data_IF_002321133285
#
_entry.id   IF_002321133285
#
_cell.length_a   1.000
_cell.length_b   1.000
_cell.length_c   1.000
_cell.angle_alpha   90.00
_cell.angle_beta   90.00
_cell.angle_gamma   90.00
#
_symmetry.space_group_name_H-M   'P 1'
#
loop_
_entity.id
_entity.type
_entity.pdbx_description
1 polymer ?
#
# COMPACT_ATOMS: atom_id res chain seq x y z
N UNK A 1 40.01 48.27 -11.35
CA UNK A 1 40.23 47.92 -9.79
C UNK A 1 38.56 47.56 -9.25
N UNK A 2 38.95 46.86 -8.72
CA UNK A 2 37.57 46.27 -7.56
C UNK A 2 36.10 45.54 -7.98
N UNK A 3 36.26 43.86 -7.91
CA UNK A 3 35.92 43.11 -7.23
C UNK A 3 34.63 42.42 -7.67
N UNK A 4 35.09 40.80 -7.86
CA UNK A 4 34.25 39.56 -7.84
C UNK A 4 33.27 39.89 -6.88
N UNK A 5 31.53 39.21 -6.91
CA UNK A 5 30.92 38.76 -5.97
C UNK A 5 30.46 37.64 -6.76
N UNK A 6 30.72 36.07 -6.74
CA UNK A 6 29.74 35.09 -6.98
C UNK A 6 28.32 34.97 -6.45
N UNK A 7 27.27 34.83 -6.88
CA UNK A 7 26.30 33.78 -5.97
C UNK A 7 25.92 32.81 -7.28
N UNK A 8 25.77 31.74 -6.25
CA UNK A 8 25.43 30.34 -6.84
C UNK A 8 23.92 30.81 -6.35
N UNK A 9 22.93 30.10 -7.27
CA UNK A 9 21.68 30.11 -6.66
C UNK A 9 21.46 28.66 -6.91
N UNK A 10 21.21 28.03 -5.68
CA UNK A 10 20.54 26.48 -5.38
C UNK A 10 19.63 25.97 -6.59
N UNK A 11 19.77 25.20 -7.18
CA UNK A 11 18.63 24.13 -7.12
C UNK A 11 17.64 24.39 -7.16
N UNK A 12 15.84 24.69 -7.18
CA UNK A 12 15.01 23.99 -6.19
C UNK A 12 14.20 22.51 -6.79
N UNK A 13 14.75 22.15 -5.51
CA UNK A 13 14.28 20.31 -5.37
C UNK A 13 12.85 20.63 -5.74
N UNK A 14 12.43 20.07 -6.55
CA UNK A 14 10.78 19.81 -6.05
C UNK A 14 10.18 19.19 -4.88
N UNK A 15 9.62 20.02 -4.15
CA UNK A 15 9.20 19.93 -2.89
C UNK A 15 8.21 18.74 -3.00
N UNK A 16 8.18 17.25 -2.94
CA UNK A 16 7.59 16.13 -2.89
C UNK A 16 6.71 16.54 -1.21
N UNK A 17 5.49 17.52 -1.53
CA UNK A 17 4.78 17.70 -0.54
C UNK A 17 4.73 16.13 0.11
N UNK A 18 4.73 16.11 1.54
CA UNK A 18 4.48 15.00 2.55
C UNK A 18 2.71 15.71 2.58
N UNK A 19 2.46 14.32 1.76
CA UNK A 19 1.14 14.97 1.83
C UNK A 19 0.34 14.34 3.73
N UNK A 20 -0.64 15.25 3.90
CA UNK A 20 -0.63 14.89 5.98
C UNK A 20 -1.70 13.81 5.51
N UNK A 21 -1.31 12.68 6.08
CA UNK A 21 -1.53 11.09 5.99
C UNK A 21 -0.90 9.93 6.33
N UNK A 22 0.61 10.29 7.20
CA UNK A 22 1.43 9.74 7.65
C UNK A 22 2.18 8.98 6.69
N UNK A 23 3.44 7.80 7.40
CA UNK A 23 3.74 6.76 6.72
C UNK A 23 3.08 6.20 5.96
N UNK A 24 1.81 5.18 6.40
CA UNK A 24 1.09 4.70 5.57
C UNK A 24 0.17 5.76 5.81
N UNK A 25 -0.47 5.50 4.32
CA UNK A 25 -1.56 6.58 4.26
C UNK A 25 -3.00 5.96 4.67
N UNK A 26 -3.90 6.99 5.17
CA UNK A 26 -5.06 6.38 5.86
C UNK A 26 -6.32 7.48 6.08
N UNK A 27 -6.06 8.39 5.11
CA UNK A 27 -7.37 9.47 5.21
C UNK A 27 -8.47 9.72 4.71
N UNK A 28 -9.45 9.36 4.77
CA UNK A 28 -10.69 9.46 4.10
C UNK A 28 -10.75 10.08 2.40
N UNK A 29 -11.16 9.88 1.55
CA UNK A 29 -11.22 10.60 0.63
C UNK A 29 -9.64 10.25 -0.13
N UNK A 30 -8.43 9.52 0.30
CA UNK A 30 -7.30 9.26 -0.53
C UNK A 30 -7.67 8.71 -1.58
N UNK A 31 -7.39 8.63 -2.96
CA UNK A 31 -7.75 7.79 -4.39
C UNK A 31 -6.49 7.53 -5.04
N UNK A 32 -6.43 6.25 -5.52
CA UNK A 32 -5.33 5.68 -6.55
C UNK A 32 -6.16 5.07 -7.40
N UNK A 33 -5.49 5.77 -8.28
CA UNK A 33 -5.75 5.27 -10.21
C UNK A 33 -4.61 4.37 -11.51
N UNK A 34 -4.74 2.92 -11.00
CA UNK A 34 -3.87 2.39 -11.80
C UNK A 34 -4.26 1.72 -13.34
N UNK A 35 -3.03 1.98 -13.79
CA UNK A 35 -3.18 1.40 -15.07
C UNK A 35 -4.30 0.12 -15.61
N UNK A 36 -4.30 -0.41 -14.76
CA UNK A 36 -5.24 -2.02 -15.32
C UNK A 36 -6.64 -1.59 -15.20
N UNK A 37 -7.47 -0.02 -14.99
CA UNK A 37 -8.39 -0.08 -14.68
C UNK A 37 -9.17 -0.06 -13.33
N UNK A 38 -8.14 -0.46 -12.25
CA UNK A 38 -8.55 -0.29 -10.83
C UNK A 38 -8.22 0.92 -10.58
N UNK A 39 -9.13 1.25 -9.52
CA UNK A 39 -9.33 2.20 -8.85
C UNK A 39 -9.74 1.96 -7.01
N UNK A 40 -8.18 2.08 -6.18
CA UNK A 40 -8.86 1.71 -4.72
C UNK A 40 -8.78 3.33 -4.73
N UNK A 41 -9.66 3.34 -3.08
CA UNK A 41 -10.51 4.34 -2.69
C UNK A 41 -10.35 4.50 -0.87
N UNK A 42 -9.69 5.28 -0.28
CA UNK A 42 -10.57 4.99 1.36
C UNK A 42 -11.99 5.65 1.49
N UNK A 43 -12.62 5.13 1.40
CA UNK A 43 -14.18 5.44 1.63
C UNK A 43 -14.86 6.25 3.05
N UNK A 44 -13.44 6.07 4.60
CA UNK A 44 -14.06 6.37 5.30
C UNK A 44 -14.27 5.08 6.57
N UNK A 45 -14.68 5.37 7.54
CA UNK A 45 -14.72 4.43 8.68
C UNK A 45 -16.14 3.59 8.98
N UNK A 46 -15.54 2.62 8.86
CA UNK A 46 -16.92 1.76 9.01
C UNK A 46 -17.10 1.00 10.78
N UNK A 47 -17.42 0.64 11.30
CA UNK A 47 -17.95 -0.26 12.47
C UNK A 47 -18.33 -1.75 11.79
N UNK A 48 -17.27 -2.85 12.25
CA UNK A 48 -17.87 -4.14 11.46
C UNK A 48 -17.36 -5.11 13.18
N UNK A 49 -18.06 -5.90 13.51
CA UNK A 49 -18.35 -6.71 14.86
C UNK A 49 -17.55 -5.66 15.70
N UNK A 50 -18.19 -4.96 16.36
CA UNK A 50 -17.99 -3.79 17.25
C UNK A 50 -16.07 -3.35 17.04
N UNK A 51 -15.76 -3.22 15.90
CA UNK A 51 -14.53 -2.93 15.57
C UNK A 51 -14.70 -2.10 14.40
N UNK A 52 -14.08 -0.14 14.68
CA UNK A 52 -14.26 0.61 14.37
C UNK A 52 -13.04 0.25 12.99
N UNK A 53 -12.81 0.18 11.81
CA UNK A 53 -11.91 -0.17 10.47
C UNK A 53 -12.38 0.95 9.41
N UNK A 54 -10.99 1.32 8.84
CA UNK A 54 -10.87 2.22 7.41
C UNK A 54 -11.11 1.25 6.40
N UNK A 55 -12.05 1.41 5.91
CA UNK A 55 -12.18 1.09 4.33
C UNK A 55 -11.69 1.25 2.87
N UNK A 56 -10.95 0.42 2.34
CA UNK A 56 -10.28 0.53 1.20
C UNK A 56 -10.73 -0.04 0.28
N UNK A 57 -11.78 0.42 -0.51
CA UNK A 57 -12.47 0.18 -1.79
C UNK A 57 -11.89 0.08 -2.74
N UNK A 58 -11.75 -0.95 -3.88
CA UNK A 58 -11.27 -1.78 -4.98
C UNK A 58 -12.47 -1.77 -5.55
N UNK A 59 -12.11 -1.00 -7.21
CA UNK A 59 -12.90 -1.12 -8.10
C UNK A 59 -11.99 -1.06 -9.55
N UNK A 60 -13.02 -1.88 -10.07
CA UNK A 60 -12.67 -2.56 -11.45
C UNK A 60 -13.55 -1.41 -12.50
N UNK A 61 -12.97 -0.84 -13.87
CA UNK A 61 -13.73 -0.65 -14.63
C UNK A 61 -15.28 0.30 -13.64
N UNK A 62 -15.85 0.82 -13.03
CA UNK A 62 -16.57 1.57 -12.31
C UNK A 62 -17.25 0.28 -11.46
N UNK A 63 -16.74 -0.97 -11.22
CA UNK A 63 -17.70 -2.06 -10.17
C UNK A 63 -16.52 -2.06 -9.52
N UNK A 64 -17.57 -2.55 -7.90
CA UNK A 64 -16.65 -2.62 -6.71
C UNK A 64 -16.36 -4.09 -6.74
N UNK A 65 -15.17 -4.20 -6.75
CA UNK A 65 -15.13 -5.95 -6.90
C UNK A 65 -14.28 -6.12 -5.26
N UNK A 66 -13.99 -5.34 -4.53
CA UNK A 66 -13.62 -5.76 -2.73
C UNK A 66 -13.44 -4.27 -1.98
N UNK A 67 -13.56 -4.62 -1.29
CA UNK A 67 -13.34 -4.05 0.02
C UNK A 67 -12.75 -4.50 1.33
N UNK A 68 -11.30 -3.76 0.99
CA UNK A 68 -10.44 -4.22 2.44
C UNK A 68 -10.92 -3.60 4.23
N UNK A 69 -10.87 -3.98 4.87
CA UNK A 69 -11.07 -3.61 6.62
C UNK A 69 -9.94 -3.26 7.26
N UNK A 70 -9.33 -1.92 7.37
CA UNK A 70 -8.15 -1.77 7.58
C UNK A 70 -8.17 -1.30 9.25
N UNK A 71 -6.95 -1.83 10.09
CA UNK A 71 -7.13 -0.83 11.07
C UNK A 71 -5.55 -0.24 11.42
N UNK A 72 -5.38 1.24 11.28
CA UNK A 72 -4.07 1.82 11.47
C UNK A 72 -3.60 2.01 13.32
N UNK A 73 -2.57 1.05 13.67
CA UNK A 73 -2.42 1.17 14.91
C UNK A 73 -1.17 1.60 15.32
N UNK A 74 -0.04 1.83 16.30
CA UNK A 74 0.95 2.44 16.76
C UNK A 74 2.17 1.52 16.17
N UNK A 75 1.89 -0.02 15.77
CA UNK A 75 2.86 -1.28 15.90
C UNK A 75 2.71 -1.45 14.79
N UNK A 76 1.98 -1.07 13.46
CA UNK A 76 1.18 -1.17 12.20
C UNK A 76 -0.57 -1.02 11.36
N UNK A 77 0.09 -2.19 10.74
CA UNK A 77 -1.09 -1.64 9.52
C UNK A 77 -1.70 -3.18 9.88
N UNK A 78 -2.99 -3.32 9.79
CA UNK A 78 -3.66 -4.74 10.01
C UNK A 78 -5.08 -4.87 9.11
N UNK A 79 -5.24 -6.06 8.68
CA UNK A 79 -6.16 -6.18 8.10
C UNK A 79 -6.94 -7.27 8.57
N UNK A 80 -8.20 -6.60 9.01
CA UNK A 80 -9.42 -7.10 9.86
C UNK A 80 -10.07 -7.58 9.17
N UNK A 81 -10.27 -7.81 8.00
CA UNK A 81 -11.27 -8.66 6.92
C UNK A 81 -11.38 -8.28 5.57
N UNK A 82 -12.15 -8.81 4.79
CA UNK A 82 -12.49 -8.16 3.48
C UNK A 82 -14.01 -8.43 3.21
N UNK A 83 -14.63 -7.91 2.10
CA UNK A 83 -15.54 -8.22 1.26
C UNK A 83 -15.43 -8.45 -0.48
N UNK A 84 -15.59 -9.46 -0.57
CA UNK A 84 -15.28 -9.87 -2.19
C UNK A 84 -16.58 -10.40 -2.55
N UNK A 85 -16.74 -10.04 -3.62
CA UNK A 85 -18.61 -10.54 -4.61
C UNK A 85 -19.48 -10.43 -3.42
N UNK A 86 -19.43 -9.32 -2.54
CA UNK A 86 -20.45 -8.83 -1.43
C UNK A 86 -20.32 -10.08 -0.24
N UNK A 87 -19.07 -11.27 -0.30
CA UNK A 87 -19.09 -12.08 0.88
C UNK A 87 -17.77 -11.67 1.98
N UNK A 88 -18.59 -11.56 3.04
CA UNK A 88 -17.17 -11.14 3.95
C UNK A 88 -16.73 -11.93 4.60
N UNK A 89 -15.13 -11.87 4.99
CA UNK A 89 -14.59 -12.72 5.91
C UNK A 89 -13.80 -11.71 6.60
N UNK A 90 -13.74 -12.56 7.57
CA UNK A 90 -13.34 -11.12 8.89
C UNK A 90 -11.97 -12.43 9.47
N UNK A 91 -11.54 -11.78 9.97
CA UNK A 91 -10.26 -12.45 10.84
C UNK A 91 -10.72 -12.76 11.89
N UNK A 92 -10.49 -13.84 13.18
CA UNK A 92 -10.26 -13.68 14.61
C UNK A 92 -9.09 -12.98 14.56
N UNK A 93 -8.01 -13.03 14.50
CA UNK A 93 -6.57 -12.61 14.29
C UNK A 93 -6.41 -11.37 13.21
N UNK A 94 -6.54 -10.24 13.51
CA UNK A 94 -5.60 -9.27 12.28
C UNK A 94 -4.58 -9.85 11.34
N UNK A 95 -4.11 -10.25 10.21
CA UNK A 95 -3.15 -9.87 9.51
C UNK A 95 -2.34 -8.63 8.77
N UNK A 96 -1.01 -9.02 10.09
CA UNK A 96 -0.27 -7.35 9.67
C UNK A 96 0.45 -7.14 8.66
N UNK A 97 -0.32 -6.10 7.54
CA UNK A 97 0.01 -5.92 6.46
C UNK A 97 1.24 -5.19 6.21
N UNK A 98 1.63 -4.26 7.38
CA UNK A 98 2.71 -2.97 7.61
C UNK A 98 3.13 -3.56 8.89
N UNK A 99 4.46 -3.21 9.27
CA UNK A 99 4.58 -3.35 10.79
C UNK A 99 4.84 -1.65 10.90
N UNK A 100 5.30 -1.36 12.65
CA UNK A 100 6.03 0.40 12.38
C UNK A 100 6.78 0.46 11.44
N UNK A 101 6.26 1.79 11.02
CA UNK A 101 7.21 2.51 10.13
C UNK A 101 8.51 3.10 11.01
N UNK A 102 9.40 3.62 10.06
CA UNK A 102 9.52 3.21 8.96
C UNK A 102 10.25 2.29 8.59
N UNK A 103 10.07 1.68 7.11
CA UNK A 103 10.46 0.24 6.20
C UNK A 103 11.98 0.95 5.96
N UNK A 104 12.67 -0.06 5.71
CA UNK A 104 13.93 0.04 5.21
C UNK A 104 14.75 -1.39 4.14
N UNK A 105 15.27 -1.21 3.46
CA UNK A 105 15.58 -2.28 2.36
C UNK A 105 16.29 -3.18 3.59
N UNK A 106 15.63 -4.10 3.42
CA UNK A 106 16.28 -5.66 4.29
C UNK A 106 15.15 -6.20 5.57
N UNK A 107 14.34 -4.91 6.00
CA UNK A 107 13.07 -5.09 6.68
C UNK A 107 12.50 -6.04 6.29
N UNK A 108 11.93 -7.55 6.87
CA UNK A 108 10.76 -8.34 6.81
C UNK A 108 10.26 -8.74 7.97
N UNK A 109 8.62 -9.11 7.71
CA UNK A 109 7.63 -9.41 8.48
C UNK A 109 7.19 -10.36 8.03
N UNK A 110 6.46 -11.44 8.55
CA UNK A 110 5.45 -12.34 9.10
C UNK A 110 4.37 -11.90 9.85
N UNK A 111 3.07 -12.86 9.20
CA UNK A 111 1.50 -12.79 9.80
C UNK A 111 1.13 -13.80 9.27
N UNK A 112 -0.22 -14.17 10.35
CA UNK A 112 -1.11 -15.15 10.13
C UNK A 112 -2.43 -14.88 10.41
N UNK A 113 -3.23 -15.30 9.54
CA UNK A 113 -4.86 -14.79 10.01
C UNK A 113 -5.98 -15.85 9.95
N UNK A 114 -6.60 -15.90 10.53
CA UNK A 114 -7.70 -17.33 10.64
C UNK A 114 -9.01 -16.63 10.33
N UNK A 115 -10.33 -17.12 9.08
CA UNK A 115 -11.27 -17.06 9.28
C UNK A 115 -11.82 -19.13 9.25
N UNK A 116 -12.35 -18.93 9.97
CA UNK A 116 -13.08 -20.12 10.01
C UNK A 116 -11.95 -21.15 10.48
N UNK A 117 -12.40 -22.28 9.31
CA UNK A 117 -11.10 -23.22 8.85
C UNK A 117 -9.69 -22.75 8.00
N UNK A 118 -10.08 -22.05 7.76
CA UNK A 118 -9.11 -20.78 6.73
C UNK A 118 -7.85 -20.34 6.87
N UNK A 119 -6.83 -20.78 6.76
CA UNK A 119 -5.38 -20.06 7.54
C UNK A 119 -5.09 -19.36 6.14
N UNK A 120 -4.30 -17.87 6.22
CA UNK A 120 -3.67 -16.89 5.59
C UNK A 120 -2.65 -16.74 6.14
N UNK A 121 -1.15 -16.96 5.62
CA UNK A 121 -0.22 -16.34 5.58
C UNK A 121 0.33 -15.21 5.14
N UNK A 122 1.05 -14.68 5.36
CA UNK A 122 1.79 -13.59 4.80
C UNK A 122 3.46 -13.41 5.26
N UNK A 123 4.01 -13.34 3.85
CA UNK A 123 5.31 -12.73 4.77
C UNK A 123 5.82 -11.97 3.51
N UNK A 124 6.54 -10.58 3.91
CA UNK A 124 6.67 -9.54 3.03
C UNK A 124 8.16 -9.18 3.61
N UNK A 125 8.80 -8.63 2.18
CA UNK A 125 10.58 -8.22 2.89
C UNK A 125 10.46 -6.84 1.99
N UNK A 126 10.94 -5.79 2.36
CA UNK A 126 11.90 -4.71 1.87
C UNK A 126 13.10 -5.62 0.93
N UNK A 127 13.27 -5.46 -0.43
CA UNK A 127 14.13 -6.04 -1.04
C UNK A 127 14.84 -4.81 -2.03
N UNK A 128 14.51 -3.94 -1.66
CA UNK A 128 15.30 -2.80 -1.96
C UNK A 128 14.81 -1.31 -2.14
N UNK A 129 15.19 -0.49 -3.29
CA UNK A 129 14.99 1.26 -3.10
C UNK A 129 15.10 1.14 -5.22
N UNK A 130 14.00 1.91 -5.64
CA UNK A 130 13.99 2.27 -7.08
C UNK A 130 13.44 3.66 -7.62
N UNK A 131 13.96 4.19 -8.16
CA UNK A 131 14.01 4.97 -8.92
C UNK A 131 12.74 5.26 -10.22
N UNK A 132 11.53 5.17 -9.86
CA UNK A 132 10.52 5.50 -11.23
C UNK A 132 10.03 6.28 -12.04
N UNK A 133 9.99 6.64 -13.30
CA UNK A 133 9.24 7.50 -13.53
C UNK A 133 7.98 7.06 -14.34
N UNK A 134 7.25 7.60 -13.34
CA UNK A 134 5.89 7.34 -13.88
C UNK A 134 4.78 8.30 -14.79
N UNK A 135 3.32 8.40 -15.05
CA UNK A 135 2.25 9.08 -15.73
C UNK A 135 2.10 9.93 -14.16
N UNK A 136 1.97 9.28 -13.27
CA UNK A 136 1.78 9.98 -11.85
C UNK A 136 2.90 10.91 -11.44
N UNK A 137 4.05 10.77 -12.34
CA UNK A 137 5.50 11.30 -11.64
C UNK A 137 6.93 10.83 -11.14
N UNK A 138 7.65 11.37 -10.71
CA UNK A 138 8.89 10.89 -10.79
C UNK A 138 8.42 10.42 -8.66
N UNK A 139 9.32 9.44 -8.76
CA UNK A 139 9.22 8.81 -7.17
C UNK A 139 10.40 7.74 -7.00
N UNK A 140 10.88 8.09 -5.46
CA UNK A 140 11.88 6.56 -4.83
C UNK A 140 11.22 5.72 -4.26
N UNK A 141 11.01 4.56 -4.95
CA UNK A 141 9.86 3.76 -3.92
C UNK A 141 10.69 2.60 -3.38
N UNK A 142 10.39 2.55 -2.09
CA UNK A 142 11.05 0.84 -1.74
C UNK A 142 9.73 -0.29 -2.38
N UNK A 143 10.97 -1.05 -2.79
CA UNK A 143 10.38 -2.37 -3.56
C UNK A 143 10.01 -3.74 -2.57
N UNK A 144 8.75 -3.89 -1.58
CA UNK A 144 8.21 -4.86 -1.16
C UNK A 144 7.67 -6.08 -1.77
N UNK A 145 8.37 -7.53 -1.71
CA UNK A 145 8.01 -8.51 -1.92
C UNK A 145 6.86 -8.96 -0.81
N UNK A 146 5.68 -8.97 -1.58
CA UNK A 146 4.78 -9.95 -0.69
C UNK A 146 4.43 -11.08 -1.29
N UNK A 147 4.73 -12.62 -0.56
CA UNK A 147 3.71 -13.73 -0.82
C UNK A 147 2.64 -14.11 0.31
N UNK A 148 1.39 -13.94 -0.43
CA UNK A 148 0.58 -14.51 0.24
C UNK A 148 -0.02 -16.14 -0.01
N UNK A 149 -0.01 -16.78 0.96
CA UNK A 149 -0.45 -18.05 1.29
C UNK A 149 -1.81 -19.03 1.62
N UNK A 150 -2.24 -19.61 0.62
CA UNK A 150 -3.60 -20.40 1.73
C UNK A 150 -3.69 -21.27 2.05
N UNK A 151 -4.48 -21.58 3.12
CA UNK A 151 -4.90 -23.38 3.40
C UNK A 151 -5.13 -23.84 2.10
N UNK A 152 -5.79 -23.88 1.98
CA UNK A 152 -6.87 -24.58 0.64
C UNK A 152 -5.52 -24.48 -0.75
N UNK A 153 -4.39 -24.27 -0.85
CA UNK A 153 -3.55 -24.12 -1.51
C UNK A 153 -2.88 -23.24 -2.53
N UNK A 154 -3.41 -22.24 -2.90
CA UNK A 154 -3.60 -21.07 -3.18
C UNK A 154 -2.19 -20.14 -2.65
N UNK A 155 -1.19 -19.73 -3.77
CA UNK A 155 -0.09 -18.84 -3.62
C UNK A 155 -0.27 -17.25 -4.16
N UNK A 156 0.46 -16.26 -4.00
CA UNK A 156 0.30 -15.68 -4.81
C UNK A 156 1.82 -14.75 -4.50
N UNK A 157 2.43 -14.09 -5.01
CA UNK A 157 3.95 -13.61 -5.04
C UNK A 157 3.60 -12.16 -6.26
N UNK A 158 4.02 -10.56 -5.37
CA UNK A 158 3.51 -9.46 -5.82
C UNK A 158 4.93 -8.48 -5.01
N UNK A 159 5.07 -7.72 -6.17
CA UNK A 159 6.08 -6.62 -5.87
C UNK A 159 5.43 -5.52 -6.43
N UNK A 160 5.10 -4.81 -4.57
CA UNK A 160 4.61 -3.40 -4.37
C UNK A 160 5.32 -2.20 -4.29
N UNK A 161 5.86 -1.57 -5.65
CA UNK A 161 6.76 0.04 -5.07
C UNK A 161 5.93 0.59 -4.13
N UNK A 162 7.11 0.88 -2.90
CA UNK A 162 5.77 1.54 -2.05
C UNK A 162 6.44 3.04 -1.61
N UNK A 163 5.72 4.05 -1.56
CA UNK A 163 6.49 5.65 -1.43
C UNK A 163 5.72 6.33 -0.41
N UNK A 164 6.15 6.64 0.99
CA UNK A 164 5.67 7.24 2.42
C UNK A 164 5.07 7.95 2.10
N UNK A 165 3.73 8.30 2.69
CA UNK A 165 2.90 8.86 2.66
C UNK A 165 2.17 9.22 1.50
N UNK A 166 2.42 8.48 0.43
CA UNK A 166 1.87 8.02 -1.39
C UNK A 166 0.95 7.40 -1.21
N UNK A 167 1.91 6.09 -0.88
CA UNK A 167 1.22 4.50 -0.61
C UNK A 167 1.81 3.51 -2.17
N UNK A 168 1.40 2.39 -2.70
CA UNK A 168 1.58 2.00 -3.63
C UNK A 168 1.85 2.75 -5.20
N UNK A 169 2.94 3.07 -6.08
CA UNK A 169 2.89 3.74 -7.09
C UNK A 169 2.82 2.86 -8.21
N UNK A 170 3.57 1.58 -7.80
CA UNK A 170 3.26 0.41 -9.02
C UNK A 170 3.15 -1.00 -8.33
N UNK A 171 2.37 -1.47 -8.73
CA UNK A 171 2.50 -3.40 -8.65
C UNK A 171 3.20 -4.18 -9.38
N UNK A 172 3.75 -4.95 -9.49
CA UNK A 172 4.39 -6.17 -10.26
C UNK A 172 3.89 -7.33 -9.84
N UNK A 173 3.27 -8.10 -10.82
CA UNK A 173 2.92 -9.74 -10.45
C UNK A 173 3.70 -10.41 -10.78
N UNK A 174 4.13 -11.98 -10.37
CA UNK A 174 4.52 -12.89 -10.68
C UNK A 174 5.02 -12.96 -12.13
N UNK A 175 3.99 -12.62 -13.15
CA UNK A 175 4.39 -13.12 -14.50
C UNK A 175 5.04 -11.74 -15.05
N UNK A 176 5.21 -10.81 -14.51
CA UNK A 176 6.30 -9.52 -14.59
C UNK A 176 5.04 -8.03 -15.15
N UNK A 177 3.43 -8.54 -15.36
CA UNK A 177 3.05 -7.87 -15.75
C UNK A 177 3.18 -6.55 -14.67
N UNK A 178 3.28 -4.94 -15.26
CA UNK A 178 3.22 -4.07 -14.67
C UNK A 178 2.14 -2.76 -13.83
N UNK A 179 1.01 -2.71 -13.05
CA UNK A 179 0.14 -1.78 -12.93
C UNK A 179 0.86 -0.46 -12.05
N UNK A 180 0.47 0.82 -13.19
CA UNK A 180 0.99 1.66 -13.30
C UNK A 180 0.48 3.24 -12.39
N UNK A 181 0.86 3.70 -11.44
CA UNK A 181 -0.32 4.47 -11.02
C UNK A 181 -0.24 5.82 -12.08
N UNK A 182 -1.48 6.17 -12.32
CA UNK A 182 -1.72 7.55 -13.16
C UNK A 182 -1.56 8.77 -12.43
N UNK A 183 -2.45 9.70 -13.18
CA UNK A 183 -2.62 11.06 -12.60
C UNK A 183 -3.80 11.19 -12.04
#
# INVERSE_FOLDING_TARGET
MKQVVLWLALSLSGAAFAQPGGYYPSTPGKVWRYSSGEVQAFVGFKTIRNTRVMTLQHTVNGKLVSEDYLEFASNGVYLRGSTTNGKLTWYDRPLMVYPAAPLAPGTSWSSAARSGKDTVQLSARVVGQEGLELAAGRFNALVIRTEVQTASGGSSVVHSYFVPGVGTVRFVTEDGAAIDLLK
#
